data_IF_164282810361
#
_entry.id   IF_164282810361
#
_cell.length_a   1.000
_cell.length_b   1.000
_cell.length_c   1.000
_cell.angle_alpha   90.00
_cell.angle_beta   90.00
_cell.angle_gamma   90.00
#
_symmetry.space_group_name_H-M   'P 1'
#
loop_
_entity.id
_entity.type
_entity.pdbx_description
1 polymer ?
#
# COMPACT_ATOMS: atom_id res chain seq x y z
N UNK A 1 -6.42 13.57 -1.40
CA UNK A 1 -5.30 12.98 -1.90
C UNK A 1 -3.98 13.71 -1.90
N UNK A 2 -3.11 14.46 -2.14
CA UNK A 2 -2.45 14.72 -1.57
C UNK A 2 -1.88 14.79 0.01
N UNK A 3 -2.90 15.18 0.75
CA UNK A 3 -2.80 15.33 2.04
C UNK A 3 -2.99 13.39 2.49
N UNK A 4 -3.26 13.17 2.01
CA UNK A 4 -3.06 11.00 2.14
C UNK A 4 -1.79 10.59 1.50
N UNK A 5 -1.07 11.23 0.75
CA UNK A 5 0.05 10.77 0.57
C UNK A 5 1.16 11.34 1.38
N UNK A 6 0.82 12.58 1.90
CA UNK A 6 1.78 13.51 2.85
C UNK A 6 1.73 12.48 3.96
N UNK A 7 0.75 12.43 4.62
CA UNK A 7 0.01 11.59 5.84
C UNK A 7 0.92 9.72 5.63
N UNK A 8 0.50 9.21 4.87
CA UNK A 8 0.93 7.82 4.19
C UNK A 8 2.49 8.10 4.26
N UNK A 9 3.42 9.06 3.76
CA UNK A 9 4.50 9.39 3.48
C UNK A 9 5.34 9.64 4.50
N UNK A 10 4.87 10.25 5.86
CA UNK A 10 5.01 10.42 7.06
C UNK A 10 5.44 9.58 7.60
N UNK A 11 4.09 8.39 7.97
CA UNK A 11 3.55 7.49 8.78
C UNK A 11 5.41 6.25 7.94
N UNK A 12 4.98 6.13 6.67
CA UNK A 12 6.36 5.20 6.15
C UNK A 12 7.48 5.86 6.83
N UNK A 13 8.18 7.02 6.41
CA UNK A 13 9.19 7.21 7.27
C UNK A 13 9.31 6.98 8.81
N UNK A 14 8.77 7.51 9.31
CA UNK A 14 8.56 6.66 10.89
C UNK A 14 9.14 5.10 11.12
N UNK A 15 8.21 4.56 10.13
CA UNK A 15 8.16 2.89 10.14
C UNK A 15 9.85 3.29 9.78
N UNK A 16 10.62 3.24 8.41
CA UNK A 16 11.66 2.91 8.47
C UNK A 16 12.88 3.60 9.11
N UNK A 17 12.43 4.75 9.99
CA UNK A 17 13.52 5.16 10.84
C UNK A 17 13.62 3.96 12.10
N UNK A 18 12.72 3.85 12.40
CA UNK A 18 12.36 2.53 13.43
C UNK A 18 12.83 1.47 13.14
N UNK A 19 12.92 0.81 12.38
CA UNK A 19 13.53 -0.68 11.78
C UNK A 19 14.74 -0.21 11.30
N UNK A 20 15.77 0.83 10.75
CA UNK A 20 16.96 1.11 10.85
C UNK A 20 17.49 0.96 11.88
N UNK A 21 16.99 2.01 13.79
CA UNK A 21 17.42 2.08 14.41
C UNK A 21 17.58 0.46 15.15
N UNK A 22 16.42 -0.68 14.96
CA UNK A 22 16.73 -1.59 15.52
C UNK A 22 18.16 -2.31 14.89
N UNK A 23 18.18 -2.19 13.93
CA UNK A 23 19.24 -2.98 13.02
C UNK A 23 20.55 -2.43 13.29
N UNK A 24 20.70 -1.19 13.56
CA UNK A 24 21.57 -0.22 14.13
C UNK A 24 22.54 -0.37 15.79
N UNK A 25 21.30 -0.67 16.30
CA UNK A 25 21.32 -1.00 17.83
C UNK A 25 22.27 -2.20 17.88
N UNK A 26 23.66 -1.26 18.89
CA UNK A 26 24.35 -2.64 18.76
C UNK A 26 24.02 -3.45 20.04
N UNK A 27 22.99 -3.61 20.86
CA UNK A 27 22.50 -4.11 21.84
C UNK A 27 21.33 -5.24 21.84
N UNK A 28 20.92 -5.01 20.07
CA UNK A 28 19.88 -5.78 19.51
C UNK A 28 20.64 -7.10 19.41
N UNK A 29 19.89 -8.20 19.69
CA UNK A 29 20.17 -9.69 19.48
C UNK A 29 19.65 -9.87 17.78
N UNK A 30 21.11 -10.65 17.60
CA UNK A 30 20.48 -10.76 16.15
C UNK A 30 19.50 -11.05 15.22
N UNK A 31 18.36 -12.41 16.30
CA UNK A 31 16.78 -12.39 15.66
C UNK A 31 16.21 -11.25 15.49
N UNK A 32 16.41 -10.16 16.33
CA UNK A 32 15.57 -9.08 16.16
C UNK A 32 15.87 -8.20 15.29
N UNK A 33 17.39 -8.02 15.12
CA UNK A 33 17.50 -7.15 14.01
C UNK A 33 17.80 -8.20 12.30
N UNK A 34 17.34 -9.47 12.59
CA UNK A 34 17.18 -10.20 11.24
C UNK A 34 15.42 -10.06 11.18
N UNK A 35 14.72 -10.10 11.78
CA UNK A 35 13.05 -9.78 11.93
C UNK A 35 13.08 -8.39 11.09
N UNK A 36 13.87 -7.05 11.83
CA UNK A 36 13.73 -5.43 11.30
C UNK A 36 13.88 -5.70 10.05
N UNK A 37 15.26 -6.08 9.36
CA UNK A 37 15.50 -6.39 8.15
C UNK A 37 14.30 -6.70 7.21
N UNK A 38 14.07 -8.05 7.36
CA UNK A 38 12.92 -8.45 6.61
C UNK A 38 11.97 -7.91 6.81
N UNK A 39 11.64 -6.93 7.72
CA UNK A 39 10.02 -6.04 7.82
C UNK A 39 9.95 -5.34 6.81
N UNK A 40 11.52 -4.58 7.03
CA UNK A 40 12.33 -3.78 6.24
C UNK A 40 11.93 -3.53 4.58
N UNK A 41 12.26 -5.23 4.19
CA UNK A 41 12.13 -5.46 2.70
C UNK A 41 10.80 -5.92 2.43
N UNK A 42 10.36 -6.24 3.09
CA UNK A 42 8.41 -6.43 3.03
C UNK A 42 8.22 -4.92 2.78
N UNK A 43 8.07 -3.95 3.54
CA UNK A 43 7.92 -2.67 3.29
C UNK A 43 8.17 -2.46 2.05
N UNK A 44 9.53 -2.26 1.58
CA UNK A 44 9.69 -1.79 0.65
C UNK A 44 8.62 -2.30 -0.50
N UNK A 45 8.70 -3.71 -0.45
CA UNK A 45 7.55 -4.43 -1.56
C UNK A 45 6.75 -3.64 -1.44
N UNK A 46 6.07 -3.60 -0.48
CA UNK A 46 4.83 -3.49 0.00
C UNK A 46 4.86 -1.58 -0.90
N UNK A 47 5.35 -0.86 -0.80
CA UNK A 47 5.55 0.63 -1.27
C UNK A 47 5.52 0.27 -2.74
N UNK A 48 6.22 -0.68 -3.69
CA UNK A 48 6.58 -1.04 -4.83
C UNK A 48 4.95 -1.04 -5.61
N UNK A 49 4.27 -2.17 -4.92
CA UNK A 49 3.17 -2.78 -5.25
C UNK A 49 2.51 -1.54 -5.27
N UNK A 50 1.80 -0.98 -4.07
CA UNK A 50 0.91 0.13 -4.10
C UNK A 50 1.53 1.36 -5.09
N UNK A 51 2.58 1.35 -5.57
CA UNK A 51 2.79 2.80 -6.74
C UNK A 51 2.36 2.09 -8.17
N UNK A 52 2.80 0.72 -8.18
CA UNK A 52 2.49 0.00 -9.52
C UNK A 52 0.43 -0.17 -9.46
N UNK A 53 0.20 -0.34 -8.32
CA UNK A 53 -1.62 -0.01 -8.17
C UNK A 53 -2.14 1.17 -8.80
N UNK A 54 -1.58 1.72 -7.91
CA UNK A 54 -2.21 3.48 -7.88
C UNK A 54 -1.83 3.93 -9.47
N UNK A 55 -0.71 3.68 -10.17
CA UNK A 55 -0.70 3.80 -11.75
C UNK A 55 -1.15 3.09 -12.42
N UNK A 56 -0.97 1.76 -12.86
CA UNK A 56 -2.31 1.09 -13.36
C UNK A 56 -3.65 1.83 -13.06
N UNK A 57 -4.21 2.09 -11.85
CA UNK A 57 -5.71 2.79 -11.74
C UNK A 57 -5.82 3.87 -12.62
N UNK A 58 -4.92 4.93 -12.43
CA UNK A 58 -4.62 5.81 -13.20
C UNK A 58 -4.77 5.90 -15.10
N UNK A 59 -4.02 4.90 -15.19
CA UNK A 59 -3.36 4.58 -16.69
C UNK A 59 -4.60 3.84 -17.37
N UNK A 60 -5.83 3.68 -15.82
CA UNK A 60 -7.23 3.26 -16.41
C UNK A 60 -8.80 4.69 -16.65
N UNK A 61 -7.72 5.77 -16.36
CA UNK A 61 -8.81 6.68 -16.36
C UNK A 61 -9.38 7.25 -15.66
N UNK A 62 -9.38 6.49 -14.33
CA UNK A 62 -9.49 7.14 -13.21
C UNK A 62 -8.68 8.17 -12.82
N UNK A 63 -9.34 8.93 -12.01
CA UNK A 63 -8.61 10.52 -12.07
C UNK A 63 -7.66 10.27 -10.47
N UNK A 64 -7.53 9.51 -9.60
CA UNK A 64 -6.43 9.83 -8.71
C UNK A 64 -7.10 8.61 -8.04
N UNK A 65 -5.61 7.43 -7.18
CA UNK A 65 -5.98 6.47 -6.73
C UNK A 65 -4.80 6.17 -5.57
N UNK A 66 -5.27 6.19 -4.02
CA UNK A 66 -4.29 5.77 -3.19
C UNK A 66 -4.64 4.25 -2.80
N UNK A 67 -3.41 3.46 -2.73
CA UNK A 67 -3.65 2.33 -2.22
C UNK A 67 -2.83 1.63 -0.65
N UNK A 68 -3.29 1.04 0.13
CA UNK A 68 -2.57 0.51 0.81
C UNK A 68 -3.04 -0.73 1.67
N UNK A 69 -1.44 -1.16 1.58
CA UNK A 69 -1.06 -2.51 1.61
C UNK A 69 -0.41 -2.74 2.80
N UNK A 70 -1.61 -3.96 3.48
CA UNK A 70 -1.44 -4.49 4.89
C UNK A 70 -0.45 -5.77 4.84
N UNK A 71 -0.63 -6.53 6.16
CA UNK A 71 -0.04 -8.04 5.85
C UNK A 71 -0.92 -8.55 5.20
N UNK A 72 -2.17 -8.62 4.97
CA UNK A 72 -3.29 -10.00 4.31
C UNK A 72 -4.19 -8.77 3.79
N UNK A 73 -4.33 -7.71 3.39
CA UNK A 73 -5.28 -6.59 3.11
C UNK A 73 -4.84 -5.42 2.49
N UNK A 74 -5.80 -4.78 1.59
CA UNK A 74 -6.00 -3.65 0.64
C UNK A 74 -6.58 -3.06 0.63
N UNK A 75 -6.28 -1.86 0.93
CA UNK A 75 -7.52 -0.74 0.81
C UNK A 75 -7.28 0.21 -0.41
N UNK A 76 -8.01 0.23 -0.96
CA UNK A 76 -7.97 1.20 -2.40
C UNK A 76 -8.48 2.65 -1.88
N UNK A 77 -8.70 3.70 -1.93
CA UNK A 77 -9.29 4.77 -1.98
C UNK A 77 -9.13 5.37 -3.16
N UNK A 78 -10.32 5.68 -4.10
CA UNK A 78 -10.47 5.82 -5.65
C UNK A 78 -11.08 7.53 -5.36
N UNK A 79 -10.49 8.37 -6.13
CA UNK A 79 -11.36 9.64 -6.54
C UNK A 79 -12.33 9.53 -7.71
N UNK A 80 -13.93 9.10 -7.58
CA UNK A 80 -14.38 9.07 -8.27
C UNK A 80 -15.79 9.88 -7.92
N UNK A 81 -16.49 10.13 -9.18
CA UNK A 81 -18.27 10.54 -8.44
C UNK A 81 -19.16 9.58 -8.50
N UNK A 82 -18.93 7.93 -8.76
CA UNK A 82 -19.20 6.85 -8.18
C UNK A 82 -18.95 5.99 -9.44
N UNK A 83 -18.63 4.26 -8.69
CA UNK A 83 -17.99 3.16 -9.27
C UNK A 83 -19.28 2.45 -9.55
N UNK A 84 -19.12 1.87 -11.00
CA UNK A 84 -20.38 0.74 -11.68
C UNK A 84 -19.71 -0.45 -10.83
N UNK A 85 -20.09 -1.71 -11.38
CA UNK A 85 -19.71 -3.18 -10.50
C UNK A 85 -18.61 -3.22 -11.55
N UNK A 86 -18.34 -2.83 -12.34
CA UNK A 86 -17.91 -3.18 -13.79
C UNK A 86 -16.61 -2.58 -13.17
N UNK A 87 -16.67 -1.28 -13.03
CA UNK A 87 -15.19 -0.48 -12.26
C UNK A 87 -14.49 -1.44 -11.30
N UNK A 88 -15.76 -1.88 -10.14
CA UNK A 88 -14.81 -2.02 -8.92
C UNK A 88 -14.64 -3.42 -9.26
N UNK A 89 -15.25 -4.51 -10.07
CA UNK A 89 -14.45 -5.64 -10.62
C UNK A 89 -12.98 -5.42 -11.73
N UNK A 90 -13.19 -4.42 -12.27
CA UNK A 90 -11.95 -4.18 -12.80
C UNK A 90 -10.71 -3.40 -12.37
N UNK A 91 -10.40 -3.06 -10.77
CA UNK A 91 -9.95 -2.37 -9.66
C UNK A 91 -9.48 -3.78 -9.10
N UNK A 92 -10.44 -4.55 -8.72
CA UNK A 92 -10.22 -5.31 -8.00
C UNK A 92 -9.20 -5.98 -8.81
N UNK A 93 -9.46 -6.91 -9.90
CA UNK A 93 -8.25 -7.36 -10.78
C UNK A 93 -6.94 -7.08 -10.77
N UNK A 94 -6.80 -5.74 -10.80
CA UNK A 94 -5.78 -5.34 -10.59
C UNK A 94 -4.71 -5.60 -8.97
N UNK A 95 -5.49 -5.30 -7.95
CA UNK A 95 -4.85 -5.15 -7.18
C UNK A 95 -4.59 -6.73 -6.30
N UNK A 96 -5.43 -7.33 -7.24
CA UNK A 96 -5.51 -9.67 -6.52
C UNK A 96 -4.47 -9.92 -7.52
N UNK A 97 -3.91 -9.55 -8.57
CA UNK A 97 -2.96 -9.34 -9.55
C UNK A 97 -1.75 -8.98 -9.10
N UNK A 98 -1.49 -8.07 -8.55
CA UNK A 98 -0.65 -7.08 -8.37
C UNK A 98 0.19 -7.87 -6.80
N UNK A 99 -0.78 -8.31 -5.92
CA UNK A 99 -0.70 -8.20 -4.34
C UNK A 99 -0.68 -9.91 -4.17
N UNK A 100 -1.15 -10.63 -5.44
CA UNK A 100 -1.83 -11.96 -4.98
C UNK A 100 -2.97 -12.20 -3.99
N UNK A 101 -2.95 -11.37 -3.32
CA UNK A 101 -4.36 -11.74 -2.12
C UNK A 101 -5.99 -11.52 -3.29
N UNK A 102 -6.63 -12.10 -2.20
CA UNK A 102 -7.94 -12.88 -2.66
C UNK A 102 -8.68 -11.23 -3.11
N UNK A 103 -9.90 -11.45 -3.34
CA UNK A 103 -10.84 -10.29 -3.61
C UNK A 103 -11.89 -9.97 -2.62
N UNK A 104 -11.65 -11.19 -1.85
CA UNK A 104 -12.52 -10.97 -0.49
C UNK A 104 -11.22 -10.28 0.64
N UNK A 105 -10.38 -9.81 0.42
CA UNK A 105 -8.98 -8.85 1.41
C UNK A 105 -9.09 -7.65 1.34
N UNK A 106 -9.81 -7.51 -0.40
CA UNK A 106 -9.51 -5.56 -1.15
C UNK A 106 -10.82 -5.29 -1.20
N UNK A 107 -10.90 -4.01 0.11
CA UNK A 107 -11.29 -2.73 -0.21
C UNK A 107 -11.19 -2.05 -1.05
N UNK A 108 -12.49 -1.35 -2.01
CA UNK A 108 -12.65 -0.41 -2.06
C UNK A 108 -13.34 0.76 -1.98
N UNK A 109 -12.75 1.80 -1.64
CA UNK A 109 -13.37 3.34 -0.76
C UNK A 109 -13.20 4.28 -1.69
N UNK A 110 -14.47 4.58 -2.49
CA UNK A 110 -15.16 5.99 -3.62
C UNK A 110 -14.87 7.29 -2.35
N UNK A 111 -14.01 7.90 -2.90
CA UNK A 111 -13.45 9.40 -2.18
C UNK A 111 -14.67 10.41 -3.86
N UNK A 112 -15.80 10.60 -3.40
CA UNK A 112 -16.34 11.97 -4.01
C UNK A 112 -15.62 12.96 -3.86
N UNK A 113 -15.12 13.56 -4.79
CA UNK A 113 -14.62 14.96 -5.18
C UNK A 113 -15.50 15.77 -5.21
#
# INVERSE_FOLDING_TARGET
>A
FVEYRLERDKIRSEQVNLLREMINNPNSNQDLKSRAQNRLLNLTKDLEKEMEIESLIRARGYKDAIAYIHQNSVDIIIATKGLEKKDVAKIGDIVAKTTDLGLEDITIIEKKD
#
